data_IF_431697110771
#
_entry.id   IF_431697110771
#
_cell.length_a   1.000
_cell.length_b   1.000
_cell.length_c   1.000
_cell.angle_alpha   90.00
_cell.angle_beta   90.00
_cell.angle_gamma   90.00
#
_symmetry.space_group_name_H-M   'P 1'
#
loop_
_entity.id
_entity.type
_entity.pdbx_description
1 polymer ?
#
# COMPACT_ATOMS: atom_id res chain seq x y z
N UNK A 1 -4.18 -23.30 -10.79
CA UNK A 1 -4.53 -22.81 -9.66
C UNK A 1 -3.65 -21.43 -9.99
N UNK A 2 -5.44 -20.49 -9.46
CA UNK A 2 -4.47 -18.95 -10.19
C UNK A 2 -3.91 -18.28 -9.11
N UNK A 3 -3.22 -17.03 -9.57
CA UNK A 3 -2.17 -15.93 -9.08
C UNK A 3 -3.22 -15.51 -8.23
N UNK A 4 -2.75 -15.40 -7.28
CA UNK A 4 -3.55 -14.46 -6.22
C UNK A 4 -3.13 -13.01 -6.75
N UNK A 5 -3.88 -11.80 -6.86
CA UNK A 5 -3.36 -10.58 -7.27
C UNK A 5 -2.67 -9.77 -6.46
N UNK A 6 -1.51 -9.09 -6.83
CA UNK A 6 -1.18 -7.89 -6.46
C UNK A 6 -1.76 -6.67 -5.90
N UNK A 7 -1.54 -6.32 -4.77
CA UNK A 7 -2.09 -4.95 -4.39
C UNK A 7 -1.35 -4.12 -4.22
N UNK A 8 -0.99 -2.91 -4.48
CA UNK A 8 -0.25 -1.70 -4.90
C UNK A 8 -1.25 -0.39 -4.35
N UNK A 9 -0.69 -0.30 -3.57
CA UNK A 9 -0.93 1.37 -2.74
C UNK A 9 0.25 2.34 -3.04
N UNK A 10 -0.73 3.72 -3.34
CA UNK A 10 -0.11 5.03 -3.36
C UNK A 10 0.50 4.79 -4.65
N UNK A 11 -0.12 4.10 -5.93
CA UNK A 11 -0.69 3.87 -6.84
C UNK A 11 -0.52 5.39 -8.20
N UNK A 12 -1.05 6.43 -7.93
CA UNK A 12 -0.86 7.81 -8.19
C UNK A 12 0.44 8.44 -7.67
N UNK A 13 1.48 8.41 -7.37
CA UNK A 13 2.48 8.94 -7.23
C UNK A 13 3.80 8.49 -8.38
N UNK A 14 4.63 9.31 -8.76
CA UNK A 14 5.61 8.64 -9.55
C UNK A 14 6.46 7.42 -9.71
N UNK A 15 6.78 6.71 -7.98
CA UNK A 15 7.06 5.11 -7.54
C UNK A 15 6.06 4.55 -8.35
N UNK A 16 4.99 5.00 -7.51
CA UNK A 16 3.70 3.62 -8.05
C UNK A 16 3.15 3.61 -9.44
N UNK A 17 3.43 4.87 -10.23
CA UNK A 17 2.94 4.28 -11.36
C UNK A 17 4.14 3.70 -12.10
N UNK A 18 4.97 3.62 -11.85
CA UNK A 18 6.22 3.17 -12.28
C UNK A 18 6.12 1.29 -12.02
N UNK A 19 6.06 1.15 -10.54
CA UNK A 19 5.78 0.12 -9.89
C UNK A 19 4.47 -0.48 -10.98
N UNK A 20 3.58 0.23 -11.19
CA UNK A 20 2.08 -0.09 -11.50
C UNK A 20 2.40 -1.21 -12.96
N UNK A 21 3.40 -0.72 -14.00
CA UNK A 21 3.77 -1.12 -15.09
C UNK A 21 4.43 -2.80 -14.52
N UNK A 22 5.26 -2.29 -14.00
CA UNK A 22 6.21 -3.43 -13.82
C UNK A 22 5.53 -4.50 -13.27
N UNK A 23 4.70 -4.11 -12.08
CA UNK A 23 4.03 -5.69 -11.16
C UNK A 23 2.94 -5.94 -12.27
N UNK A 24 2.20 -5.52 -12.61
CA UNK A 24 1.32 -5.72 -13.92
C UNK A 24 1.55 -6.71 -15.07
N UNK A 25 2.78 -7.34 -14.81
CA UNK A 25 3.51 -8.41 -15.97
C UNK A 25 3.39 -9.43 -15.31
N UNK A 26 3.44 -9.41 -13.73
CA UNK A 26 3.75 -10.22 -12.72
C UNK A 26 2.23 -11.06 -12.19
N UNK A 27 0.94 -10.49 -12.83
CA UNK A 27 -0.26 -10.81 -12.48
C UNK A 27 -1.12 -9.95 -11.95
N UNK A 28 -2.71 -10.53 -11.69
CA UNK A 28 -3.44 -9.09 -11.40
C UNK A 28 -3.02 -8.37 -10.43
N UNK A 29 -3.69 -7.14 -11.12
CA UNK A 29 -2.77 -5.91 -10.67
C UNK A 29 -4.23 -5.30 -9.71
N UNK A 30 -4.18 -4.62 -8.74
CA UNK A 30 -5.18 -3.95 -7.58
C UNK A 30 -4.06 -2.64 -7.42
N UNK A 31 -4.39 -1.71 -8.33
CA UNK A 31 -3.34 -0.32 -8.04
C UNK A 31 -4.14 0.65 -7.60
N UNK A 32 -4.28 1.15 -6.11
CA UNK A 32 -5.21 2.06 -5.43
C UNK A 32 -4.29 3.14 -5.26
N UNK A 33 -5.23 4.49 -5.59
CA UNK A 33 -4.33 5.62 -4.88
C UNK A 33 -5.44 6.22 -3.87
N UNK A 34 -5.22 7.37 -3.39
CA UNK A 34 -5.64 8.23 -2.07
C UNK A 34 -7.19 8.02 -2.20
N UNK A 35 -7.36 8.30 -3.25
CA UNK A 35 -9.17 8.30 -3.70
C UNK A 35 -9.54 7.19 -2.97
N UNK A 36 -9.15 5.94 -3.34
CA UNK A 36 -9.50 4.51 -3.44
C UNK A 36 -9.59 3.71 -2.22
N UNK A 37 -8.01 4.68 -1.38
CA UNK A 37 -8.04 3.94 -0.20
C UNK A 37 -7.27 5.05 0.63
N UNK A 38 -7.78 5.28 1.84
CA UNK A 38 -7.61 5.91 2.68
C UNK A 38 -6.44 5.47 3.85
N UNK A 39 -5.40 5.31 3.47
CA UNK A 39 -4.74 4.59 4.85
C UNK A 39 -4.57 5.53 6.11
N UNK A 40 -5.42 6.44 6.18
CA UNK A 40 -5.87 6.97 7.66
C UNK A 40 -6.57 6.44 8.83
N UNK A 41 -7.44 5.18 8.00
CA UNK A 41 -8.83 4.62 8.09
C UNK A 41 -8.15 3.04 8.41
N UNK A 42 -8.17 2.57 9.60
CA UNK A 42 -7.65 0.99 9.70
C UNK A 42 -8.72 0.31 8.90
N UNK A 43 -10.04 0.65 9.35
CA UNK A 43 -11.61 -0.57 8.90
C UNK A 43 -11.10 -0.39 6.79
N UNK A 44 -10.68 0.71 6.83
CA UNK A 44 -10.45 0.53 5.20
C UNK A 44 -9.56 -0.65 4.82
N UNK A 45 -8.54 -0.10 5.20
CA UNK A 45 -6.93 -0.74 4.87
C UNK A 45 -7.95 -2.72 5.04
N UNK A 46 -8.15 -2.66 6.42
CA UNK A 46 -8.97 -4.09 6.95
C UNK A 46 -9.88 -4.52 5.54
N UNK A 47 -11.07 -4.45 5.49
CA UNK A 47 -11.37 -4.39 3.81
C UNK A 47 -11.25 -4.52 2.88
N UNK A 48 -10.27 -3.70 2.29
CA UNK A 48 -9.66 -3.70 0.84
C UNK A 48 -8.64 -4.80 0.93
N UNK A 49 -7.95 -5.00 2.14
CA UNK A 49 -7.02 -6.31 1.87
C UNK A 49 -7.95 -7.57 1.97
N UNK A 50 -8.95 -7.72 2.24
CA UNK A 50 -10.36 -9.06 2.35
C UNK A 50 -10.78 -9.26 1.68
N UNK A 51 -11.28 -7.80 0.69
CA UNK A 51 -11.52 -8.13 -0.41
C UNK A 51 -10.49 -8.22 -1.52
N UNK A 52 -9.54 -8.42 -1.84
CA UNK A 52 -8.00 -8.51 -2.80
C UNK A 52 -7.78 -10.12 -2.65
N UNK A 53 -7.83 -10.00 -1.53
CA UNK A 53 -6.70 -10.92 -1.09
C UNK A 53 -5.41 -11.16 -1.63
N UNK A 54 -4.37 -9.91 -1.41
CA UNK A 54 -3.33 -10.20 -2.55
C UNK A 54 -2.30 -11.38 -1.91
N UNK A 55 -1.85 -11.81 -2.90
CA UNK A 55 -0.51 -12.56 -2.99
C UNK A 55 1.02 -11.75 -2.12
N UNK A 56 0.79 -10.80 -2.79
CA UNK A 56 2.22 -9.70 -2.43
C UNK A 56 1.00 -8.52 -2.38
N UNK A 57 1.57 -7.26 -1.14
CA UNK A 57 1.38 -5.74 -1.34
C UNK A 57 2.30 -5.40 -1.10
N UNK A 58 2.30 -4.17 -2.67
CA UNK A 58 3.38 -3.23 -2.24
C UNK A 58 3.04 -2.28 -1.96
N UNK A 59 3.25 -1.23 -0.83
CA UNK A 59 3.35 0.04 -0.12
C UNK A 59 4.45 0.93 -0.86
N UNK A 60 3.25 1.78 -1.47
CA UNK A 60 4.66 3.23 -2.43
C UNK A 60 3.82 4.19 -1.53
N UNK A 61 3.22 4.34 -0.56
CA UNK A 61 2.50 5.73 -0.17
C UNK A 61 3.15 6.19 0.31
N UNK A 62 3.85 6.09 1.35
CA UNK A 62 5.00 6.88 2.19
C UNK A 62 5.58 7.61 1.49
N UNK A 63 6.31 7.39 0.18
CA UNK A 63 7.02 7.46 -0.67
C UNK A 63 6.36 8.82 -0.79
N UNK A 64 4.92 8.87 -1.14
CA UNK A 64 4.43 9.97 -1.92
C UNK A 64 3.93 10.67 -1.31
N UNK A 65 3.65 10.75 -0.31
CA UNK A 65 3.12 11.31 1.50
C UNK A 65 4.34 12.27 1.53
N UNK A 66 5.14 12.51 1.26
CA UNK A 66 6.66 13.19 1.78
C UNK A 66 6.45 14.99 2.01
N UNK A 67 5.67 15.33 0.51
CA UNK A 67 4.87 17.09 1.24
C UNK A 67 4.40 17.03 2.32
N UNK A 68 3.38 16.24 2.86
CA UNK A 68 2.67 16.82 3.80
C UNK A 68 3.56 16.28 5.18
N UNK A 69 4.69 15.61 5.57
CA UNK A 69 4.81 15.42 6.23
C UNK A 69 5.38 16.05 7.22
N UNK A 70 5.42 16.94 6.76
CA UNK A 70 6.00 18.32 7.85
C UNK A 70 5.17 19.60 8.05
N UNK A 71 4.00 19.46 7.64
CA UNK A 71 2.59 20.25 7.74
C UNK A 71 2.10 19.39 8.59
N UNK A 72 1.75 18.17 8.73
CA UNK A 72 0.50 17.38 9.13
C UNK A 72 0.90 16.36 9.92
N UNK A 73 1.84 16.04 10.94
CA UNK A 73 2.39 15.29 11.92
C UNK A 73 1.78 14.00 11.95
N UNK A 74 0.13 14.13 12.65
CA UNK A 74 -0.32 13.11 12.71
C UNK A 74 -0.74 12.16 11.39
N UNK A 75 -1.39 12.91 10.12
CA UNK A 75 -1.06 12.08 9.16
C UNK A 75 0.10 11.82 8.57
N UNK A 76 0.68 12.28 9.07
CA UNK A 76 2.33 11.54 8.34
C UNK A 76 2.84 10.31 9.67
N UNK A 77 2.35 10.21 10.51
CA UNK A 77 2.61 9.32 11.72
C UNK A 77 1.71 8.32 10.94
N UNK A 78 0.37 8.42 10.65
CA UNK A 78 -0.81 7.64 10.55
C UNK A 78 -0.37 6.47 9.05
N UNK A 79 0.27 7.02 8.14
CA UNK A 79 0.69 7.15 6.82
C UNK A 79 2.38 6.40 6.96
N UNK A 80 2.96 6.73 7.70
CA UNK A 80 4.50 6.18 7.49
C UNK A 80 4.86 5.17 9.00
N UNK A 81 3.90 5.03 9.83
CA UNK A 81 4.28 4.23 11.00
C UNK A 81 3.11 3.00 10.74
N UNK A 82 1.71 3.84 10.94
CA UNK A 82 0.58 3.10 11.73
C UNK A 82 -0.22 2.13 10.00
N UNK A 83 0.28 2.72 9.39
CA UNK A 83 -0.65 1.97 8.13
C UNK A 83 0.16 0.93 7.55
N UNK A 84 1.38 0.96 7.47
CA UNK A 84 2.70 -0.06 7.67
C UNK A 84 2.51 -1.23 8.42
N UNK A 85 2.25 -1.14 9.38
CA UNK A 85 2.00 -2.02 11.23
C UNK A 85 0.69 -3.06 10.44
N UNK A 86 -0.36 -2.01 10.30
CA UNK A 86 -1.85 -2.48 10.20
C UNK A 86 -1.30 -3.82 8.46
N UNK A 87 -0.60 -2.88 7.44
CA UNK A 87 -0.67 -3.78 6.32
C UNK A 87 0.24 -5.26 6.45
N UNK A 88 1.53 -4.74 7.54
CA UNK A 88 2.13 -6.12 7.86
C UNK A 88 1.16 -7.11 9.02
N UNK A 89 0.18 -6.95 9.45
CA UNK A 89 -0.18 -7.58 10.02
C UNK A 89 -1.87 -8.52 9.25
N UNK A 90 -1.62 -7.42 8.37
CA UNK A 90 -3.15 -8.35 7.23
C UNK A 90 -2.24 -9.21 6.58
N UNK A 91 -0.90 -8.92 6.24
CA UNK A 91 0.23 -9.87 5.48
C UNK A 91 0.43 -10.92 6.07
N UNK A 92 0.55 -10.89 7.51
CA UNK A 92 0.49 -11.99 7.70
C UNK A 92 -0.71 -13.25 8.50
N UNK A 93 -1.64 -12.52 8.35
CA UNK A 93 -3.22 -13.07 8.51
C UNK A 93 -3.51 -14.17 7.33
N UNK A 94 -2.39 -13.29 5.82
CA UNK A 94 -3.10 -14.11 4.67
C UNK A 94 -2.07 -14.60 4.08
N UNK A 95 -0.97 -14.70 4.70
CA UNK A 95 0.42 -15.48 4.16
C UNK A 95 1.16 -14.92 3.14
N UNK A 96 0.76 -13.21 2.93
CA UNK A 96 0.94 -12.21 1.65
C UNK A 96 2.41 -11.85 2.11
N UNK A 97 2.84 -12.08 0.73
CA UNK A 97 4.41 -11.35 1.01
C UNK A 97 4.05 -9.29 1.03
N UNK A 98 5.00 -8.74 1.26
CA UNK A 98 4.62 -7.68 1.66
C UNK A 98 5.82 -6.16 1.40
N UNK A 99 5.86 -5.56 0.46
CA UNK A 99 7.03 -4.61 0.22
C UNK A 99 6.54 -3.41 0.88
N UNK A 100 7.40 -2.36 1.34
CA UNK A 100 7.18 -1.51 1.90
C UNK A 100 8.40 -0.59 1.42
N UNK A 101 8.13 0.57 0.51
CA UNK A 101 8.99 1.18 0.40
C UNK A 101 8.69 2.46 1.16
N UNK A 102 9.83 3.09 2.13
CA UNK A 102 10.18 4.23 2.69
C UNK A 102 11.06 5.35 2.10
N UNK A 103 10.69 6.59 2.42
CA UNK A 103 11.74 7.72 2.50
C UNK A 103 12.84 7.82 3.53
N UNK A 104 13.72 8.00 3.26
CA UNK A 104 15.22 7.92 3.91
C UNK A 104 15.72 9.43 3.95
N UNK A 105 15.00 10.31 4.56
CA UNK A 105 15.26 11.56 4.32
C UNK A 105 15.60 12.10 5.92
#
# INVERSE_FOLDING_TARGET
MSARPILLIGAHGQLGRELARSLAVLGPLHALGRAELDLTDADAIARVVDDVRPGLIVNAAAYTAVDRVESEPELAFAINARAPGLLAEAAARLDSGLVHYSTDY
#
